data_IF_828381033840
#
_entry.id   IF_828381033840
#
_cell.length_a   1.000
_cell.length_b   1.000
_cell.length_c   1.000
_cell.angle_alpha   90.00
_cell.angle_beta   90.00
_cell.angle_gamma   90.00
#
_symmetry.space_group_name_H-M   'P 1'
#
loop_
_entity.id
_entity.type
_entity.pdbx_description
1 polymer ?
#
# COMPACT_ATOMS: atom_id res chain seq x y z
N UNK A 1 2.82 4.19 -10.20
CA UNK A 1 3.38 5.16 -9.20
C UNK A 1 3.81 4.16 -7.88
N UNK A 2 5.21 4.46 -7.10
CA UNK A 2 4.93 3.65 -6.05
C UNK A 2 4.91 4.09 -4.83
N UNK A 3 4.16 4.14 -4.33
CA UNK A 3 3.83 4.82 -3.21
C UNK A 3 4.22 3.84 -2.15
N UNK A 4 5.06 3.87 -2.19
CA UNK A 4 5.90 2.71 -1.07
C UNK A 4 5.83 1.08 -1.87
N UNK A 5 5.26 0.67 -2.80
CA UNK A 5 5.27 -0.51 -3.48
C UNK A 5 6.56 -1.15 -3.93
N UNK A 6 6.85 -2.49 -3.68
CA UNK A 6 7.77 -3.17 -4.31
C UNK A 6 7.28 -4.62 -5.04
N UNK A 7 7.83 -4.18 -6.20
CA UNK A 7 8.09 -5.51 -7.47
C UNK A 7 9.57 -6.18 -7.06
N UNK A 8 9.07 -7.39 -7.45
CA UNK A 8 10.53 -8.23 -7.03
C UNK A 8 10.74 -8.53 -8.77
N UNK A 9 12.03 -8.61 -8.97
CA UNK A 9 11.69 -9.00 -10.56
C UNK A 9 12.24 -10.32 -10.98
N UNK A 10 10.84 -10.61 -10.84
CA UNK A 10 10.41 -12.22 -11.10
C UNK A 10 10.55 -13.42 -12.57
N UNK A 11 11.45 -14.08 -12.69
CA UNK A 11 11.50 -14.83 -13.93
C UNK A 11 10.28 -14.80 -14.41
N UNK A 12 10.19 -15.05 -15.67
CA UNK A 12 8.74 -15.29 -16.29
C UNK A 12 7.10 -14.51 -16.18
N UNK A 13 7.87 -13.26 -15.18
CA UNK A 13 6.80 -11.69 -15.43
C UNK A 13 7.31 -10.68 -15.73
N UNK A 14 9.16 -10.48 -15.62
CA UNK A 14 9.78 -9.04 -16.21
C UNK A 14 10.86 -9.38 -16.93
N UNK A 15 10.81 -9.04 -18.13
CA UNK A 15 11.89 -9.50 -19.49
C UNK A 15 13.02 -10.05 -19.12
N UNK A 16 13.70 -9.13 -17.78
CA UNK A 16 14.84 -9.64 -17.55
C UNK A 16 14.80 -10.02 -16.13
N UNK A 17 13.40 -10.72 -15.71
CA UNK A 17 13.50 -11.47 -14.38
C UNK A 17 14.69 -11.93 -14.05
N UNK A 18 15.21 -12.10 -12.66
CA UNK A 18 16.37 -12.87 -12.03
C UNK A 18 15.93 -13.93 -10.52
N UNK A 19 14.50 -13.85 -9.95
CA UNK A 19 14.09 -14.35 -9.39
C UNK A 19 13.37 -15.25 -9.50
N UNK A 20 13.43 -16.41 -8.73
CA UNK A 20 12.65 -17.54 -9.38
C UNK A 20 11.26 -17.38 -8.31
N UNK A 21 10.02 -17.40 -9.15
CA UNK A 21 8.55 -17.51 -8.25
C UNK A 21 8.50 -18.50 -7.69
N UNK A 22 7.96 -18.37 -6.53
CA UNK A 22 7.36 -19.56 -5.13
C UNK A 22 8.68 -19.11 -3.97
N UNK A 23 9.89 -20.16 -3.49
CA UNK A 23 10.59 -19.85 -2.54
C UNK A 23 11.54 -19.06 -2.51
N UNK A 24 11.95 -18.67 -3.84
CA UNK A 24 13.17 -17.38 -3.68
C UNK A 24 12.34 -16.32 -3.57
N UNK A 25 11.37 -16.18 -4.11
CA UNK A 25 10.58 -14.62 -4.31
C UNK A 25 10.36 -14.85 -3.07
N UNK A 26 9.71 -15.67 -2.11
CA UNK A 26 9.13 -15.24 -0.94
C UNK A 26 10.56 -15.01 -0.07
N UNK A 27 11.35 -15.81 0.22
CA UNK A 27 12.69 -15.40 0.83
C UNK A 27 13.08 -14.18 0.68
N UNK A 28 13.18 -13.60 -0.46
CA UNK A 28 13.99 -12.11 -1.07
C UNK A 28 12.95 -11.39 -0.16
N UNK A 29 11.34 -11.61 0.08
CA UNK A 29 9.86 -11.13 0.00
C UNK A 29 10.40 -10.68 1.84
N UNK A 30 10.55 -11.95 2.58
CA UNK A 30 10.85 -11.82 3.77
C UNK A 30 12.04 -11.18 4.15
N UNK A 31 13.00 -11.35 3.70
CA UNK A 31 14.51 -10.64 3.83
C UNK A 31 14.71 -8.77 3.74
N UNK A 32 13.46 -8.34 3.07
CA UNK A 32 13.82 -6.90 2.88
C UNK A 32 12.73 -6.55 3.43
N UNK A 33 11.41 -7.18 3.75
CA UNK A 33 10.66 -6.91 5.16
C UNK A 33 11.12 -6.82 6.43
N UNK A 34 11.85 -7.83 6.77
CA UNK A 34 12.91 -7.59 7.96
C UNK A 34 13.90 -6.63 7.80
N UNK A 35 14.12 -6.36 6.68
CA UNK A 35 15.36 -4.89 6.79
C UNK A 35 14.71 -3.53 6.67
N UNK A 36 13.60 -3.51 6.18
CA UNK A 36 12.49 -2.13 6.26
C UNK A 36 11.99 -1.67 7.42
N UNK A 37 11.66 -3.13 8.49
CA UNK A 37 11.03 -3.18 9.62
C UNK A 37 12.32 -2.02 10.35
N UNK A 38 13.46 -2.47 10.00
CA UNK A 38 14.26 -2.01 11.08
C UNK A 38 15.08 -0.70 10.94
N UNK A 39 14.69 -0.05 9.40
CA UNK A 39 15.21 1.28 8.91
C UNK A 39 15.04 2.25 9.79
N UNK A 40 16.03 3.13 10.56
CA UNK A 40 15.92 4.39 11.12
C UNK A 40 16.27 5.66 10.14
N UNK A 41 15.53 6.59 10.41
CA UNK A 41 16.54 7.81 10.11
C UNK A 41 17.94 7.98 10.73
N UNK A 42 18.68 8.44 9.88
CA UNK A 42 19.68 8.48 10.03
C UNK A 42 20.89 9.79 10.89
N UNK A 43 19.73 10.81 11.00
CA UNK A 43 19.76 12.02 11.39
C UNK A 43 19.23 11.82 12.78
N UNK A 44 18.25 11.14 13.20
CA UNK A 44 17.27 11.40 13.95
C UNK A 44 17.19 9.81 14.73
N UNK A 45 17.62 9.00 14.34
CA UNK A 45 17.24 7.30 15.13
C UNK A 45 15.92 6.90 15.06
N UNK A 46 15.12 7.63 14.17
CA UNK A 46 13.60 7.26 14.47
C UNK A 46 13.14 6.67 13.30
N UNK A 47 12.62 5.20 13.90
CA UNK A 47 12.29 4.17 12.48
C UNK A 47 11.56 5.32 11.28
N UNK A 48 11.43 4.61 10.39
CA UNK A 48 10.71 5.18 9.14
C UNK A 48 9.82 4.61 8.53
N UNK A 49 9.63 3.32 9.07
CA UNK A 49 8.54 2.11 8.62
C UNK A 49 7.79 1.44 9.49
N UNK A 50 6.71 1.55 9.72
CA UNK A 50 5.60 1.21 10.73
C UNK A 50 5.17 -0.40 10.46
N UNK A 51 4.86 -0.55 9.22
CA UNK A 51 4.68 -1.95 8.82
C UNK A 51 5.14 -2.05 7.15
N UNK A 52 5.16 -3.61 6.93
CA UNK A 52 5.25 -3.94 5.35
C UNK A 52 4.63 -5.18 5.52
N UNK A 53 3.65 -5.01 4.21
CA UNK A 53 2.20 -5.58 3.78
C UNK A 53 2.63 -6.73 2.84
N UNK A 54 2.89 -7.88 3.24
CA UNK A 54 2.88 -8.97 1.83
C UNK A 54 1.38 -8.70 0.85
N UNK A 55 1.78 -8.69 -0.43
CA UNK A 55 0.48 -9.36 -1.55
C UNK A 55 -0.64 -9.81 -1.50
N UNK A 56 -0.15 -11.36 -0.53
CA UNK A 56 -0.89 -12.39 0.15
C UNK A 56 -1.88 -12.45 1.18
N UNK A 57 -1.62 -11.34 1.59
CA UNK A 57 -2.07 -10.33 3.15
C UNK A 57 -2.98 -9.50 3.15
N UNK A 58 -3.13 -8.76 1.70
CA UNK A 58 -3.88 -7.74 2.00
C UNK A 58 -4.81 -7.66 0.74
N UNK A 59 -4.51 -8.42 -0.41
CA UNK A 59 -4.98 -8.60 -1.43
C UNK A 59 -5.47 -10.07 -2.11
N UNK A 60 -6.78 -10.64 -2.90
CA UNK A 60 -7.15 -11.52 -3.12
C UNK A 60 -7.92 -11.22 -4.55
N UNK A 61 -8.20 -12.37 -4.88
CA UNK A 61 -8.61 -12.74 -6.29
C UNK A 61 -7.80 -12.78 -7.61
N UNK A 62 -8.42 -12.92 -8.71
CA UNK A 62 -7.44 -13.60 -10.11
C UNK A 62 -6.52 -12.05 -10.21
N UNK A 63 -6.61 -11.30 -9.97
CA UNK A 63 -5.47 -10.47 -10.23
C UNK A 63 -4.28 -9.83 -9.59
N UNK A 64 -4.04 -10.67 -8.03
CA UNK A 64 -3.47 -10.72 -6.99
C UNK A 64 -1.72 -11.02 -7.82
N UNK A 65 -1.28 -11.67 -8.37
CA UNK A 65 -0.63 -12.18 -9.89
C UNK A 65 0.15 -10.43 -10.37
N UNK A 66 -0.78 -10.04 -10.63
CA UNK A 66 -0.12 -8.51 -10.53
C UNK A 66 0.21 -7.32 -10.03
N UNK A 67 -0.29 -7.38 -8.35
CA UNK A 67 0.18 -6.62 -7.22
C UNK A 67 1.61 -6.56 -7.30
N UNK A 68 2.36 -5.56 -6.12
CA UNK A 68 3.68 -5.47 -5.83
C UNK A 68 3.47 -6.43 -4.76
N UNK A 69 4.56 -7.09 -4.76
CA UNK A 69 4.62 -8.43 -3.43
C UNK A 69 4.75 -7.63 -2.40
N UNK A 70 5.07 -6.51 -2.06
CA UNK A 70 5.33 -5.68 -0.91
C UNK A 70 5.05 -4.49 -0.70
N UNK A 71 4.14 -3.78 -0.01
CA UNK A 71 3.31 -2.97 0.39
C UNK A 71 4.66 -2.08 1.57
N UNK A 72 4.58 -0.73 1.54
CA UNK A 72 5.01 -0.49 2.94
C UNK A 72 4.76 0.93 3.28
N UNK A 73 4.25 0.63 4.73
CA UNK A 73 3.69 1.36 5.50
C UNK A 73 4.56 2.40 6.07
N UNK A 74 4.68 4.09 6.14
CA UNK A 74 5.80 4.41 6.46
C UNK A 74 5.29 5.68 7.61
N UNK A 75 6.02 5.51 8.70
CA UNK A 75 5.75 6.39 9.92
C UNK A 75 5.46 7.71 9.27
N UNK A 76 4.62 8.55 10.52
CA UNK A 76 4.43 9.47 10.45
C UNK A 76 5.01 10.68 10.13
N UNK A 77 5.20 11.19 9.04
CA UNK A 77 6.10 12.57 8.36
C UNK A 77 6.89 11.97 7.83
N UNK A 78 6.70 10.99 7.61
CA UNK A 78 7.69 10.06 6.24
C UNK A 78 6.82 9.97 4.92
N UNK A 79 7.37 9.90 3.97
CA UNK A 79 6.88 9.55 2.53
C UNK A 79 7.98 9.28 1.28
N UNK A 80 7.83 8.38 0.66
CA UNK A 80 8.57 8.35 -0.72
C UNK A 80 8.54 9.47 -1.27
N UNK A 81 9.85 9.52 -1.99
CA UNK A 81 10.57 10.47 -2.66
C UNK A 81 9.64 10.10 -4.15
N UNK A 82 9.31 11.63 -4.73
CA UNK A 82 9.00 11.96 -6.13
C UNK A 82 9.70 11.54 -7.05
N UNK A 83 11.07 11.74 -6.78
CA UNK A 83 12.47 11.55 -7.87
C UNK A 83 12.36 10.15 -8.07
N UNK A 84 12.00 8.97 -6.90
CA UNK A 84 12.03 7.80 -7.44
C UNK A 84 11.04 7.18 -8.61
N UNK A 85 10.04 7.95 -8.34
CA UNK A 85 8.95 7.84 -9.22
C UNK A 85 9.54 7.38 -10.43
N UNK A 86 10.00 8.83 -10.79
CA UNK A 86 10.62 9.45 -11.90
C UNK A 86 12.33 8.95 -12.42
N UNK A 87 12.61 7.79 -12.04
CA UNK A 87 13.76 6.75 -11.75
C UNK A 87 14.89 7.69 -11.22
N UNK A 88 15.25 8.85 -10.64
CA UNK A 88 16.09 9.34 -10.17
C UNK A 88 16.17 8.34 -8.74
N UNK A 89 18.01 8.96 -8.38
CA UNK A 89 18.56 8.26 -7.66
C UNK A 89 18.84 9.62 -6.62
N UNK A 90 18.51 10.09 -5.92
CA UNK A 90 18.99 11.49 -5.45
C UNK A 90 20.27 10.95 -4.03
N UNK A 91 21.09 11.82 -3.89
CA UNK A 91 22.17 11.20 -3.22
C UNK A 91 21.23 11.68 -1.91
N UNK A 92 21.84 10.68 -0.73
CA UNK A 92 20.69 10.56 0.47
C UNK A 92 20.19 9.76 0.28
N UNK A 93 19.60 8.82 1.27
CA UNK A 93 18.39 7.72 1.80
C UNK A 93 16.96 9.21 2.39
N UNK A 94 17.34 9.70 3.15
CA UNK A 94 16.18 10.78 3.59
C UNK A 94 17.17 12.24 3.61
N UNK A 95 15.94 12.88 3.72
CA UNK A 95 16.33 14.76 3.58
C UNK A 95 15.28 15.07 3.59
N UNK A 96 15.00 16.49 4.63
CA UNK A 96 14.27 16.96 4.76
C UNK A 96 13.36 17.71 3.59
N UNK A 97 11.69 17.18 3.43
CA UNK A 97 10.70 17.45 2.37
C UNK A 97 10.53 19.71 2.69
N UNK A 98 11.47 20.26 1.88
CA UNK A 98 11.45 21.47 2.27
C UNK A 98 10.44 22.34 1.13
N UNK A 99 9.68 21.97 0.45
CA UNK A 99 8.76 22.07 -0.40
C UNK A 99 7.22 23.08 0.31
N UNK A 100 6.82 23.97 -0.55
CA UNK A 100 5.88 24.23 0.14
C UNK A 100 4.34 23.66 0.38
N UNK A 101 4.41 22.61 -0.37
CA UNK A 101 3.43 21.64 -0.42
C UNK A 101 4.07 20.77 0.27
N UNK A 102 3.79 20.66 1.52
CA UNK A 102 5.11 19.01 1.90
C UNK A 102 3.71 18.20 2.15
N UNK A 103 2.50 18.23 2.90
CA UNK A 103 1.67 17.59 2.65
C UNK A 103 1.12 16.62 1.74
N UNK A 104 1.05 16.05 1.68
CA UNK A 104 0.19 15.15 0.40
C UNK A 104 0.03 13.64 0.61
N UNK A 105 -0.44 12.98 0.09
CA UNK A 105 -0.81 11.77 0.15
C UNK A 105 -0.22 10.77 -0.54
N UNK A 106 1.28 10.85 -0.14
CA UNK A 106 2.33 10.19 -0.77
C UNK A 106 2.90 9.21 0.05
N UNK A 107 2.12 9.04 1.62
CA UNK A 107 2.81 7.85 2.21
C UNK A 107 1.55 7.08 2.28
N UNK A 108 1.37 5.96 2.91
CA UNK A 108 0.61 4.81 3.23
C UNK A 108 0.40 4.06 3.98
N UNK A 109 -0.07 3.95 5.13
CA UNK A 109 -0.20 2.99 6.29
C UNK A 109 -1.71 3.09 7.05
N UNK A 110 -2.65 2.02 6.47
CA UNK A 110 -3.92 2.38 7.17
C UNK A 110 -4.10 2.58 8.27
N UNK A 111 -3.80 2.21 9.43
CA UNK A 111 -3.17 2.70 11.16
C UNK A 111 -3.27 4.67 11.17
N UNK A 112 -2.43 4.91 10.37
CA UNK A 112 -2.04 6.48 10.15
C UNK A 112 -3.25 7.39 9.03
N UNK A 113 -4.00 6.37 8.45
CA UNK A 113 -4.70 7.14 6.99
C UNK A 113 -6.28 6.59 6.92
N UNK A 114 -7.14 6.13 7.72
CA UNK A 114 -7.54 5.78 8.42
C UNK A 114 -8.88 6.78 7.61
N UNK A 115 -10.15 6.20 6.94
CA UNK A 115 -11.13 6.91 6.45
C UNK A 115 -11.92 7.29 7.40
N UNK A 116 -12.89 8.47 7.28
CA UNK A 116 -13.95 8.89 7.83
C UNK A 116 -15.32 8.80 7.18
N UNK A 117 -16.26 7.97 8.08
CA UNK A 117 -17.40 7.70 7.07
C UNK A 117 -18.53 8.61 8.09
N UNK A 118 -19.25 9.25 7.57
CA UNK A 118 -20.23 10.09 7.78
C UNK A 118 -21.96 9.74 6.93
N UNK A 119 -23.12 9.01 7.95
CA UNK A 119 -23.96 8.59 6.98
C UNK A 119 -25.23 9.48 8.04
N UNK A 120 -25.99 9.62 6.88
CA UNK A 120 -27.45 10.18 7.87
C UNK A 120 -28.39 8.56 7.87
N UNK A 121 -28.07 7.48 7.53
CA UNK A 121 -28.58 6.12 8.45
C UNK A 121 -27.33 5.59 9.21
N UNK A 122 -28.13 4.84 10.03
CA UNK A 122 -27.10 4.23 10.77
C UNK A 122 -25.82 2.84 10.19
N UNK A 123 -25.12 3.07 10.64
CA UNK A 123 -24.26 2.16 9.92
C UNK A 123 -23.44 1.07 11.20
N UNK A 124 -23.56 0.29 10.87
CA UNK A 124 -22.42 -0.98 11.88
C UNK A 124 -20.94 -0.70 11.55
N UNK A 125 -20.53 -0.29 12.96
CA UNK A 125 -19.33 -0.52 13.16
C UNK A 125 -18.40 -1.43 12.10
N UNK A 126 -16.93 -1.08 11.60
CA UNK A 126 -16.33 -1.84 10.70
C UNK A 126 -16.48 -1.61 8.95
N UNK A 127 -17.31 -0.98 8.34
CA UNK A 127 -17.79 -0.44 7.46
C UNK A 127 -16.14 0.13 7.31
N UNK A 128 -16.08 -0.47 5.63
CA UNK A 128 -14.69 -0.07 4.71
C UNK A 128 -15.55 0.44 3.50
N UNK A 129 -14.29 1.19 2.78
CA UNK A 129 -14.26 2.06 1.60
C UNK A 129 -14.55 1.10 0.35
N UNK A 130 -14.74 -0.23 0.63
CA UNK A 130 -15.44 -1.39 -0.83
C UNK A 130 -17.12 -1.62 -0.59
N UNK A 131 -17.36 -1.40 0.72
CA UNK A 131 -18.97 -1.09 1.28
C UNK A 131 -19.21 0.06 0.50
N UNK A 132 -19.12 1.29 0.18
CA UNK A 132 -19.49 1.86 -0.22
C UNK A 132 -20.23 1.78 -1.79
N UNK A 133 -19.71 1.00 -2.74
CA UNK A 133 -19.91 1.33 -4.22
C UNK A 133 -21.11 -0.12 -3.51
N UNK A 134 -21.54 -1.30 -2.86
CA UNK A 134 -22.63 -1.76 -3.44
C UNK A 134 -23.55 -1.48 -2.27
N UNK A 135 -23.57 -0.26 -1.39
CA UNK A 135 -24.51 0.75 -0.70
C UNK A 135 -25.25 1.36 -1.46
N UNK A 136 -24.51 2.19 -2.56
CA UNK A 136 -24.71 3.21 -3.27
C UNK A 136 -25.89 2.27 -4.43
N UNK A 137 -24.92 1.43 -4.98
CA UNK A 137 -25.93 0.00 -5.86
C UNK A 137 -27.58 0.09 -5.20
N UNK A 138 -27.41 -0.60 -3.78
CA UNK A 138 -28.88 -1.02 -3.53
C UNK A 138 -29.44 0.34 -3.08
N UNK A 139 -29.11 1.48 -2.70
CA UNK A 139 -29.81 2.88 -2.36
C UNK A 139 -30.66 2.86 -3.99
N UNK A 140 -30.04 2.89 -4.58
CA UNK A 140 -30.75 3.29 -6.49
C UNK A 140 -31.51 1.95 -6.74
N UNK A 141 -31.57 0.81 -6.23
CA UNK A 141 -32.03 -0.28 -6.53
C UNK A 141 -31.22 -1.18 -7.56
N UNK A 142 -30.38 -0.87 -7.47
CA UNK A 142 -29.59 -1.36 -8.74
C UNK A 142 -29.13 -2.63 -8.73
N UNK A 143 -28.79 -3.75 -9.49
CA UNK A 143 -28.70 -5.04 -9.13
C UNK A 143 -26.99 -4.97 -8.51
N UNK A 144 -26.40 -5.81 -7.89
CA UNK A 144 -25.22 -5.53 -6.86
C UNK A 144 -24.41 -6.98 -7.93
N UNK A 145 -23.23 -6.27 -8.67
CA UNK A 145 -22.65 -7.53 -9.57
C UNK A 145 -22.05 -8.43 -8.23
N UNK A 146 -21.59 -9.77 -8.60
CA UNK A 146 -21.52 -10.78 -7.73
C UNK A 146 -20.26 -10.72 -7.44
N UNK A 147 -19.54 -10.01 -7.84
CA UNK A 147 -17.92 -9.96 -8.16
C UNK A 147 -17.44 -8.84 -7.11
N UNK A 148 -18.51 -7.92 -6.36
CA UNK A 148 -17.97 -7.01 -5.80
C UNK A 148 -17.51 -7.95 -4.32
N UNK A 149 -16.20 -7.58 -3.61
CA UNK A 149 -15.97 -7.76 -2.06
C UNK A 149 -16.73 -7.55 -1.48
N UNK A 150 -17.29 -6.52 -1.31
CA UNK A 150 -17.92 -4.69 -0.53
C UNK A 150 -19.40 -5.80 -0.07
N UNK A 151 -19.93 -5.21 0.93
CA UNK A 151 -21.53 -5.17 1.06
C UNK A 151 -21.81 -4.28 1.56
N UNK A 152 -23.41 -4.05 1.07
CA UNK A 152 -24.17 -2.74 1.43
C UNK A 152 -24.15 -2.67 3.39
N UNK A 153 -24.13 -1.26 3.61
CA UNK A 153 -23.96 -0.70 4.61
C UNK A 153 -25.23 -0.63 5.54
N UNK A 154 -26.64 -0.90 4.40
CA UNK A 154 -27.92 -0.53 4.96
C UNK A 154 -28.63 -0.96 3.87
#
# INVERSE_FOLDING_TARGET
MGLGQIYINMKGREAHGIVAPGAESKAVQNDLAARLLTMADPNTGVRMVDAVYQADDIYSGAFLKNAAELQVGLADGYRVSWQSTLGGSPPGIVYPNKKKWSGDHGSFDYKSTAGILISSRPVEPGARIIDIAPTVLKYFGVPIPGDIDGKPLF
#
